data_IF_460343890422
#
_entry.id   IF_460343890422
#
_cell.length_a   1.000
_cell.length_b   1.000
_cell.length_c   1.000
_cell.angle_alpha   90.00
_cell.angle_beta   90.00
_cell.angle_gamma   90.00
#
_symmetry.space_group_name_H-M   'P 1'
#
loop_
_entity.id
_entity.type
_entity.pdbx_description
1 polymer ?
#
# COMPACT_ATOMS: atom_id res chain seq x y z
N UNK A 1 2.57 -6.83 -19.33
CA UNK A 1 2.59 -7.28 -17.86
C UNK A 1 2.93 -6.71 -17.14
N UNK A 2 4.07 -6.42 -16.96
CA UNK A 2 4.53 -5.33 -15.75
C UNK A 2 3.60 -4.41 -15.39
N UNK A 3 3.20 -3.59 -15.87
CA UNK A 3 1.93 -2.19 -15.50
C UNK A 3 0.96 -2.39 -14.98
N UNK A 4 0.24 -4.08 -15.65
CA UNK A 4 -0.92 -4.85 -15.15
C UNK A 4 -0.73 -4.74 -14.22
N UNK A 5 0.30 -5.73 -13.99
CA UNK A 5 0.76 -6.65 -12.16
C UNK A 5 1.15 -5.72 -11.44
N UNK A 6 1.59 -4.46 -11.51
CA UNK A 6 2.12 -3.65 -10.81
C UNK A 6 0.78 -2.87 -10.36
N UNK A 7 -0.46 -2.91 -10.89
CA UNK A 7 -1.66 -2.09 -10.81
C UNK A 7 -2.46 -3.19 -9.84
N UNK A 8 -2.28 -4.27 -10.44
CA UNK A 8 -2.75 -5.40 -9.29
C UNK A 8 -2.72 -4.94 -7.58
N UNK A 9 -0.98 -4.81 -8.08
CA UNK A 9 -0.64 -4.29 -5.88
C UNK A 9 -1.18 -2.89 -5.85
N UNK A 10 -1.19 -2.02 -6.94
CA UNK A 10 -1.73 -0.82 -6.48
C UNK A 10 -3.11 -1.06 -5.60
N UNK A 11 -4.19 -2.11 -6.66
CA UNK A 11 -5.37 -1.83 -5.94
C UNK A 11 -5.63 -3.05 -4.59
N UNK A 12 -4.39 -3.73 -4.24
CA UNK A 12 -4.49 -4.62 -2.97
C UNK A 12 -4.31 -3.63 -2.14
N UNK A 13 -2.68 -2.61 -2.16
CA UNK A 13 -2.81 -2.00 -1.18
C UNK A 13 -3.73 -0.83 -0.48
N UNK A 14 -4.45 -0.54 -1.77
CA UNK A 14 -5.57 0.24 -1.90
C UNK A 14 -6.33 -0.59 -0.53
N UNK A 15 -6.97 -1.14 -0.84
CA UNK A 15 -7.79 -2.38 -0.15
C UNK A 15 -7.15 -2.36 1.59
N UNK A 16 -5.61 -2.67 1.63
CA UNK A 16 -5.33 -2.96 2.65
C UNK A 16 -5.59 -1.08 4.01
N UNK A 17 -5.22 -0.23 3.00
CA UNK A 17 -4.98 1.02 3.57
C UNK A 17 -6.72 1.29 3.79
N UNK A 18 -7.84 0.58 2.79
CA UNK A 18 -8.67 0.82 3.70
C UNK A 18 -9.53 0.03 4.70
N UNK A 19 -8.82 -1.28 4.28
CA UNK A 19 -9.04 -1.59 5.75
C UNK A 19 -8.67 -1.30 7.09
N UNK A 20 -7.22 -0.55 7.13
CA UNK A 20 -6.98 -0.21 8.27
C UNK A 20 -7.68 1.00 8.69
N UNK A 21 -8.18 2.34 7.63
CA UNK A 21 -8.93 2.92 7.59
C UNK A 21 -10.53 2.90 8.51
N UNK A 22 -10.95 1.71 8.54
CA UNK A 22 -12.08 1.16 8.76
C UNK A 22 -11.65 1.12 10.40
N UNK A 23 -10.63 0.61 10.42
CA UNK A 23 -10.14 -0.28 11.75
C UNK A 23 -9.91 1.17 13.09
N UNK A 24 -9.30 2.25 12.16
CA UNK A 24 -8.80 3.21 13.08
C UNK A 24 -9.83 4.39 13.42
N UNK A 25 -11.37 4.45 12.42
CA UNK A 25 -12.35 4.95 12.52
C UNK A 25 -13.34 4.50 13.31
N UNK A 26 -13.53 2.92 13.31
CA UNK A 26 -14.73 2.51 13.82
C UNK A 26 -14.36 1.67 15.25
N UNK A 27 -13.26 1.15 15.80
CA UNK A 27 -13.09 0.16 16.94
C UNK A 27 -12.28 0.26 17.96
N UNK A 28 -11.10 1.43 17.93
CA UNK A 28 -10.56 1.81 18.93
C UNK A 28 -9.18 0.34 18.59
N UNK A 29 -9.06 -0.01 17.46
CA UNK A 29 -8.00 -0.91 17.37
C UNK A 29 -6.87 -0.91 17.34
N UNK A 30 -6.33 0.58 17.93
CA UNK A 30 -4.96 0.25 17.51
C UNK A 30 -4.48 1.39 19.00
N UNK A 31 -3.49 0.91 19.36
CA UNK A 31 -3.03 1.35 20.46
C UNK A 31 -1.59 1.00 20.00
N UNK A 32 -0.69 2.33 20.62
CA UNK A 32 1.32 2.31 20.58
C UNK A 32 1.75 1.11 20.22
N UNK A 33 1.27 -0.08 21.05
CA UNK A 33 1.73 -1.26 20.98
C UNK A 33 1.70 -2.73 20.04
N UNK A 34 0.36 -2.04 19.79
CA UNK A 34 -0.78 -3.05 18.77
C UNK A 34 -1.36 -2.05 17.81
N UNK A 35 -0.32 -1.87 16.48
CA UNK A 35 -0.21 -0.67 15.35
C UNK A 35 0.15 -1.76 14.35
N UNK A 36 0.87 -2.98 14.18
CA UNK A 36 1.40 -3.48 13.39
C UNK A 36 0.35 -3.48 11.99
N UNK A 37 -0.89 -4.04 11.98
CA UNK A 37 -1.40 -4.29 10.46
C UNK A 37 -1.27 -3.20 10.28
N UNK A 38 -1.32 -1.38 10.54
CA UNK A 38 -0.75 -0.30 10.30
C UNK A 38 0.66 0.09 9.35
N UNK A 39 1.12 -0.61 10.19
CA UNK A 39 2.74 -0.27 10.02
C UNK A 39 2.89 -1.07 8.52
N UNK A 40 2.30 -2.59 8.50
CA UNK A 40 2.45 -3.54 7.30
C UNK A 40 1.82 -3.02 6.27
N UNK A 41 0.79 -2.16 6.20
CA UNK A 41 0.34 -1.51 4.87
C UNK A 41 0.74 -0.32 4.67
N UNK A 42 1.39 0.64 5.80
CA UNK A 42 2.20 1.45 5.12
C UNK A 42 3.42 1.05 4.16
N UNK A 43 4.00 -0.22 5.33
CA UNK A 43 5.43 -0.83 4.21
C UNK A 43 5.09 -1.27 3.14
N UNK A 44 3.95 -1.78 3.14
CA UNK A 44 3.51 -2.18 1.42
C UNK A 44 2.96 -1.02 0.30
N UNK A 45 2.23 0.11 0.90
CA UNK A 45 2.29 0.86 -0.13
C UNK A 45 3.78 1.91 -0.48
N UNK A 46 4.23 2.17 0.54
CA UNK A 46 5.91 2.50 0.02
C UNK A 46 6.57 1.64 -1.08
N UNK A 47 6.76 0.27 -0.80
CA UNK A 47 6.96 -0.57 -1.44
C UNK A 47 6.44 -0.51 -3.04
N UNK A 48 5.17 -0.10 -3.01
CA UNK A 48 4.54 -0.04 -4.10
C UNK A 48 4.56 1.45 -5.12
N UNK A 49 4.93 2.26 -4.43
CA UNK A 49 5.25 3.44 -4.85
C UNK A 49 7.09 3.68 -5.19
N UNK A 50 7.70 2.51 -4.63
CA UNK A 50 9.30 2.76 -5.27
C UNK A 50 8.87 1.88 -6.50
N UNK A 51 8.37 0.87 -6.40
CA UNK A 51 8.28 -0.05 -7.97
C UNK A 51 7.47 1.02 -8.97
N UNK A 52 6.46 1.43 -8.53
CA UNK A 52 6.14 2.24 -9.47
C UNK A 52 7.02 3.56 -10.13
N UNK A 53 7.26 4.21 -9.31
CA UNK A 53 8.77 5.16 -9.66
C UNK A 53 10.01 4.57 -10.53
N UNK A 54 10.21 2.98 -10.36
CA UNK A 54 11.38 2.38 -11.23
C UNK A 54 10.72 2.14 -12.77
N UNK A 55 9.13 1.66 -12.52
CA UNK A 55 8.64 1.00 -13.72
C UNK A 55 7.98 2.47 -15.06
N UNK A 56 7.98 3.94 -13.84
CA UNK A 56 7.95 5.03 -14.69
C UNK A 56 9.30 5.50 -15.79
N UNK A 57 10.43 5.05 -14.82
CA UNK A 57 11.58 5.48 -15.50
C UNK A 57 11.96 5.19 -16.52
N UNK A 58 11.73 3.44 -16.03
CA UNK A 58 12.09 2.41 -17.08
C UNK A 58 11.34 2.32 -18.25
N UNK A 59 10.00 2.39 -18.31
CA UNK A 59 9.04 2.51 -19.35
C UNK A 59 8.43 3.19 -19.83
N UNK A 60 8.53 4.15 -19.81
CA UNK A 60 7.87 5.63 -20.12
C UNK A 60 9.03 6.83 -20.45
N UNK A 61 9.94 6.82 -19.61
CA UNK A 61 11.11 7.89 -20.09
C UNK A 61 11.94 7.77 -20.78
N UNK A 62 12.65 6.16 -20.36
CA UNK A 62 13.87 5.82 -20.97
C UNK A 62 13.24 4.84 -21.98
#
# INVERSE_FOLDING_TARGET
>A
MLTGFHGMHVLIGGIFLLTQLVRSSGFKHFSEKEHFGFEAASWYWHFVDVVWVCLFLFVYIL
#
